data_IF_216617064727
#
_entry.id   IF_216617064727
#
_cell.length_a   1.000
_cell.length_b   1.000
_cell.length_c   1.000
_cell.angle_alpha   90.00
_cell.angle_beta   90.00
_cell.angle_gamma   90.00
#
_symmetry.space_group_name_H-M   'P 1'
#
loop_
_entity.id
_entity.type
_entity.pdbx_description
1 polymer ?
#
# COMPACT_ATOMS: atom_id res chain seq x y z
N UNK A 1 -4.53 2.02 21.95
CA UNK A 1 -5.94 3.40 20.53
C UNK A 1 -4.79 3.34 19.15
N UNK A 2 -5.93 2.69 18.24
CA UNK A 2 -4.97 3.05 16.75
C UNK A 2 -5.04 4.39 16.53
N UNK A 3 -4.41 4.89 16.24
CA UNK A 3 -4.09 6.56 15.23
C UNK A 3 -5.19 6.78 14.83
N UNK A 4 -5.82 6.00 13.74
CA UNK A 4 -6.60 6.09 12.58
C UNK A 4 -7.68 5.25 13.04
N UNK A 5 -8.75 5.60 12.63
CA UNK A 5 -10.45 5.32 12.79
C UNK A 5 -10.43 4.61 11.94
N UNK A 6 -10.84 3.08 12.16
CA UNK A 6 -11.55 2.10 10.96
C UNK A 6 -12.71 2.46 10.49
N UNK A 7 -13.74 3.43 10.93
CA UNK A 7 -15.25 3.43 10.60
C UNK A 7 -14.97 4.54 9.38
N UNK A 8 -13.97 5.48 9.20
CA UNK A 8 -13.78 5.97 8.31
C UNK A 8 -12.08 6.94 7.92
N UNK A 9 -12.25 7.25 6.49
CA UNK A 9 -10.46 7.64 5.83
C UNK A 9 -10.61 6.43 5.23
N UNK A 10 -9.41 6.44 4.38
CA UNK A 10 -8.71 5.28 3.39
C UNK A 10 -8.54 4.23 4.68
N UNK A 11 -8.12 4.33 6.23
CA UNK A 11 -8.12 3.28 6.85
C UNK A 11 -8.97 2.32 6.83
N UNK A 12 -10.19 3.25 7.40
CA UNK A 12 -11.38 2.45 7.05
C UNK A 12 -12.08 1.68 6.00
N UNK A 13 -11.56 2.37 4.40
CA UNK A 13 -11.84 1.70 3.24
C UNK A 13 -11.41 0.45 2.87
N UNK A 14 -9.98 0.46 3.34
CA UNK A 14 -9.11 -0.99 3.23
C UNK A 14 -9.80 -2.13 4.42
N UNK A 15 -9.84 -1.58 5.88
CA UNK A 15 -10.34 -2.53 6.37
C UNK A 15 -11.70 -3.17 6.25
N UNK A 16 -12.47 -2.69 5.32
CA UNK A 16 -13.68 -3.03 4.88
C UNK A 16 -13.57 -4.15 3.23
N UNK A 17 -12.71 -3.31 2.17
CA UNK A 17 -12.37 -3.51 1.43
C UNK A 17 -11.55 -5.35 1.32
N UNK A 18 -10.58 -5.50 2.12
CA UNK A 18 -9.44 -6.21 2.76
C UNK A 18 -9.34 -6.18 3.94
N UNK A 19 -10.19 -6.75 4.90
CA UNK A 19 -9.81 -7.07 6.42
C UNK A 19 -8.72 -7.69 6.52
N UNK A 20 -8.31 -9.02 5.60
CA UNK A 20 -7.06 -10.00 5.88
C UNK A 20 -5.88 -9.40 5.36
N UNK A 21 -5.79 -8.86 4.35
CA UNK A 21 -4.63 -8.36 3.94
C UNK A 21 -4.27 -6.90 4.70
N UNK A 22 -5.05 -6.37 5.14
CA UNK A 22 -5.20 -5.54 6.75
C UNK A 22 -4.21 -5.67 7.79
N UNK A 23 -4.68 -7.11 8.24
CA UNK A 23 -4.55 -7.61 9.10
C UNK A 23 -2.96 -8.09 9.07
N UNK A 24 -2.70 -8.71 7.91
CA UNK A 24 -1.39 -9.28 7.58
C UNK A 24 -0.18 -8.23 7.35
N UNK A 25 -0.69 -7.09 7.08
CA UNK A 25 -0.22 -5.71 6.75
C UNK A 25 0.31 -5.46 8.56
N UNK A 26 -0.80 -5.31 9.00
CA UNK A 26 -0.43 -4.56 10.20
C UNK A 26 0.11 -5.34 11.38
N UNK A 27 0.33 -7.43 11.08
CA UNK A 27 0.45 -8.21 11.77
C UNK A 27 2.46 -8.22 11.13
N UNK A 28 2.88 -7.36 10.41
CA UNK A 28 4.43 -7.98 9.81
C UNK A 28 4.24 -8.72 9.00
N UNK A 29 3.21 -9.96 8.24
CA UNK A 29 3.45 -11.27 7.29
C UNK A 29 3.69 -10.50 6.08
N UNK A 30 2.88 -9.53 5.94
CA UNK A 30 2.81 -8.83 4.62
C UNK A 30 3.55 -7.29 4.71
N UNK A 31 4.49 -6.94 3.54
CA UNK A 31 4.85 -5.49 3.02
C UNK A 31 3.44 -4.82 2.60
N UNK A 32 2.84 -4.04 3.55
CA UNK A 32 1.91 -2.73 2.71
C UNK A 32 2.71 -2.04 1.54
N UNK A 33 1.68 -1.89 0.43
CA UNK A 33 1.92 -1.22 -0.99
C UNK A 33 2.25 0.61 -0.55
N UNK A 34 2.92 0.78 -1.18
CA UNK A 34 3.37 2.03 -0.77
C UNK A 34 2.22 3.72 -0.38
N UNK A 35 1.23 2.98 -1.71
CA UNK A 35 0.41 3.79 -2.44
C UNK A 35 -0.49 3.69 -0.85
N UNK A 36 -1.00 2.73 -0.41
CA UNK A 36 -1.93 1.97 0.95
C UNK A 36 -1.48 2.93 1.79
N UNK A 37 0.18 2.79 2.45
CA UNK A 37 0.75 3.76 3.30
C UNK A 37 0.56 5.26 3.05
N UNK A 38 0.76 6.13 2.16
CA UNK A 38 0.60 7.56 1.52
C UNK A 38 -1.09 7.93 1.81
N UNK A 39 -2.00 6.89 1.66
CA UNK A 39 -3.15 6.83 1.80
C UNK A 39 -3.79 7.01 3.65
N UNK A 40 -3.22 6.54 4.49
CA UNK A 40 -3.26 6.22 5.99
C UNK A 40 -2.57 7.72 6.23
N UNK A 41 -1.35 7.84 5.61
CA UNK A 41 -0.48 9.43 6.17
C UNK A 41 -1.41 10.66 5.68
N UNK A 42 -2.31 10.55 4.59
CA UNK A 42 -3.07 11.43 4.47
C UNK A 42 -4.24 11.35 5.53
N UNK A 43 -5.04 9.69 6.30
CA UNK A 43 -5.71 9.86 7.21
C UNK A 43 -4.97 10.58 8.48
N UNK A 44 -3.47 10.10 8.75
CA UNK A 44 -2.67 10.60 9.72
C UNK A 44 -2.49 11.95 9.97
N UNK A 45 -2.34 12.89 8.68
CA UNK A 45 -2.32 14.31 8.64
C UNK A 45 -3.72 15.10 9.38
N UNK A 46 -4.99 14.08 8.88
CA UNK A 46 -6.08 14.69 9.01
C UNK A 46 -6.77 14.66 10.69
N UNK A 47 -6.02 14.44 11.79
CA UNK A 47 -5.80 13.79 13.16
C UNK A 47 -5.03 14.33 14.10
N UNK A 48 -3.54 14.11 13.01
CA UNK A 48 -2.54 15.07 14.04
C UNK A 48 -1.91 16.40 13.41
N UNK A 49 -2.20 16.67 11.96
CA UNK A 49 -1.69 17.96 11.05
C UNK A 49 -0.71 17.36 10.07
N UNK A 50 -0.17 17.91 9.26
CA UNK A 50 0.34 17.56 8.36
C UNK A 50 2.36 17.42 8.49
N UNK A 51 2.58 18.68 9.53
CA UNK A 51 3.96 18.19 10.02
C UNK A 51 4.27 16.85 10.95
N UNK A 52 3.40 16.61 11.45
CA UNK A 52 3.53 15.20 11.98
C UNK A 52 3.34 13.90 11.21
N UNK A 53 2.39 14.12 10.19
CA UNK A 53 1.75 12.87 8.96
C UNK A 53 3.56 12.91 8.20
N UNK A 54 4.04 13.93 7.66
CA UNK A 54 5.68 13.99 7.20
C UNK A 54 6.46 13.45 7.80
N UNK A 55 6.63 13.61 9.04
CA UNK A 55 7.57 12.86 9.51
C UNK A 55 7.64 11.03 9.97
N UNK A 56 6.29 11.32 9.87
CA UNK A 56 5.80 9.63 9.80
C UNK A 56 6.03 9.32 8.75
N UNK A 57 6.09 9.65 8.07
CA UNK A 57 5.98 8.78 6.48
C UNK A 57 7.75 8.89 5.92
N UNK A 58 8.50 9.81 6.52
CA UNK A 58 9.80 9.83 6.32
C UNK A 58 10.75 8.96 7.14
N UNK A 59 9.89 8.57 8.23
CA UNK A 59 10.43 7.34 8.85
C UNK A 59 10.29 6.08 8.67
N UNK A 60 8.87 6.23 8.39
CA UNK A 60 8.31 4.86 7.41
C UNK A 60 8.57 4.66 5.95
N UNK A 61 9.33 5.28 4.83
CA UNK A 61 10.07 5.17 3.95
C UNK A 61 11.35 4.66 3.93
N UNK A 62 11.89 4.83 4.65
CA UNK A 62 13.42 4.39 5.19
C UNK A 62 13.05 2.84 5.79
N UNK A 63 12.47 2.75 6.91
CA UNK A 63 11.86 1.27 7.21
C UNK A 63 11.10 0.36 6.25
N UNK A 64 10.49 0.85 5.20
CA UNK A 64 9.65 0.23 4.42
C UNK A 64 10.77 -0.62 3.38
N UNK A 65 11.68 0.37 2.93
CA UNK A 65 12.82 0.24 1.99
C UNK A 65 13.68 -0.67 2.45
N UNK A 66 14.26 -0.84 3.98
CA UNK A 66 14.87 -2.13 4.65
C UNK A 66 14.08 -3.06 4.41
N UNK A 67 12.81 -3.20 5.38
CA UNK A 67 11.90 -4.59 4.70
C UNK A 67 11.82 -4.72 3.39
N UNK A 68 11.62 -4.40 2.26
CA UNK A 68 11.09 -4.43 1.10
C UNK A 68 12.86 -5.09 0.63
N UNK A 69 13.94 -4.38 0.78
CA UNK A 69 15.33 -5.61 0.48
C UNK A 69 15.38 -6.57 1.10
N UNK A 70 15.34 -6.61 2.29
CA UNK A 70 15.03 -7.85 2.97
C UNK A 70 13.77 -8.97 2.35
N UNK A 71 13.26 -8.81 2.27
CA UNK A 71 11.84 -9.49 1.94
C UNK A 71 12.49 -9.80 0.08
N UNK A 72 12.71 -9.22 -0.67
CA UNK A 72 13.29 -9.27 -1.80
C UNK A 72 14.36 -10.06 -2.21
N UNK A 73 15.21 -10.29 -1.10
CA UNK A 73 16.74 -11.21 -0.81
C UNK A 73 16.79 -12.61 -0.37
N UNK A 74 14.78 -12.69 0.07
CA UNK A 74 14.78 -13.78 0.61
C UNK A 74 14.94 -15.32 -0.69
N UNK A 75 15.25 -16.40 -0.01
CA UNK A 75 15.16 -17.81 -1.09
C UNK A 75 13.61 -17.57 -1.98
N UNK A 76 14.18 -17.77 -3.01
CA UNK A 76 13.03 -17.41 -4.13
C UNK A 76 12.39 -16.10 -4.33
N UNK A 77 12.87 -14.93 -3.77
CA UNK A 77 12.11 -13.98 -3.91
C UNK A 77 12.54 -12.97 -5.57
N UNK A 78 13.40 -13.31 -5.84
CA UNK A 78 13.67 -13.11 -7.85
C UNK A 78 12.34 -14.14 -8.37
N UNK A 79 12.03 -14.91 -8.07
CA UNK A 79 10.77 -15.58 -8.85
C UNK A 79 9.55 -14.45 -8.44
N UNK A 80 9.20 -14.58 -7.09
CA UNK A 80 7.82 -13.80 -6.63
C UNK A 80 8.49 -12.62 -7.23
N UNK A 81 9.03 -11.58 -7.57
CA UNK A 81 9.10 -10.20 -8.04
C UNK A 81 8.76 -10.59 -9.33
N UNK A 82 9.46 -11.31 -10.35
CA UNK A 82 8.81 -11.98 -11.51
C UNK A 82 7.54 -11.88 -11.90
N UNK A 83 7.29 -12.86 -11.13
CA UNK A 83 5.38 -13.45 -10.93
C UNK A 83 5.04 -11.82 -10.72
N UNK A 84 5.27 -11.33 -9.72
CA UNK A 84 4.71 -9.89 -9.29
C UNK A 84 4.42 -8.99 -10.56
N UNK A 85 5.47 -8.72 -11.06
CA UNK A 85 5.94 -7.82 -12.39
C UNK A 85 4.90 -8.55 -13.10
N UNK A 86 4.55 -9.43 -13.62
CA UNK A 86 3.85 -10.48 -14.65
C UNK A 86 2.58 -9.72 -14.57
N UNK A 87 1.84 -9.70 -13.12
CA UNK A 87 0.80 -9.44 -13.02
C UNK A 87 0.17 -8.14 -12.88
N UNK A 88 1.26 -7.63 -12.19
CA UNK A 88 1.08 -5.68 -12.55
C UNK A 88 1.40 -5.00 -14.09
N UNK A 89 2.30 -5.75 -15.07
CA UNK A 89 2.06 -5.65 -16.52
C UNK A 89 0.14 -6.15 -16.91
N UNK A 90 -0.19 -7.10 -16.39
CA UNK A 90 -1.29 -7.58 -17.06
C UNK A 90 -2.24 -6.35 -16.58
N UNK A 91 -2.35 -5.93 -15.47
CA UNK A 91 -3.38 -4.95 -14.40
C UNK A 91 -3.24 -3.62 -15.74
N UNK A 92 -2.09 -2.89 -15.82
CA UNK A 92 -1.64 -2.19 -16.85
C UNK A 92 -2.41 -1.85 -18.06
N UNK A 93 -2.20 -3.20 -18.39
CA UNK A 93 -2.61 -3.52 -20.16
C UNK A 93 -4.31 -3.34 -19.83
N UNK A 94 -5.20 -3.96 -18.94
CA UNK A 94 -6.30 -3.85 -18.65
C UNK A 94 -6.42 -2.50 -18.46
N UNK A 95 -5.93 -2.07 -17.28
CA UNK A 95 -6.41 -0.41 -17.10
C UNK A 95 -6.29 0.48 -18.45
N UNK A 96 -5.11 0.27 -19.21
CA UNK A 96 -5.13 1.18 -20.51
C UNK A 96 -6.19 0.68 -21.84
N UNK A 97 -6.87 -0.38 -21.31
CA UNK A 97 -8.05 -0.87 -22.38
C UNK A 97 -9.45 0.07 -22.05
N UNK A 98 -9.28 -0.04 -20.50
CA UNK A 98 -10.93 0.40 -19.71
C UNK A 98 -10.36 1.97 -20.25
N UNK A 99 -9.35 2.69 -20.54
CA UNK A 99 -9.22 4.31 -20.56
C UNK A 99 -9.40 4.53 -21.60
N UNK A 100 -9.10 4.05 -22.54
CA UNK A 100 -9.39 3.96 -24.07
C UNK A 100 -10.48 3.91 -24.50
N UNK A 101 -11.78 2.92 -24.29
CA UNK A 101 -13.22 2.41 -24.03
C UNK A 101 -13.69 3.58 -23.79
N UNK A 102 -12.95 4.18 -21.99
CA UNK A 102 -13.96 5.45 -21.44
C UNK A 102 -13.78 6.72 -22.17
N UNK A 103 -12.98 6.98 -23.14
CA UNK A 103 -12.44 8.08 -24.13
C UNK A 103 -13.44 7.73 -25.21
N UNK A 104 -13.29 6.70 -25.94
CA UNK A 104 -14.37 6.19 -27.09
C UNK A 104 -15.92 6.87 -26.41
N UNK A 105 -16.47 6.68 -25.59
CA UNK A 105 -17.88 6.37 -25.01
C UNK A 105 -18.81 7.96 -24.86
#
# INVERSE_FOLDING_TARGET
MALLDPGRGWYGVFRRRDPAGMDACLGGAELPPWDVMESLFADLAQVRGAAYAEQAAARAARLHADCALGHDRRPGGRAQLLERLGLMLREQAYAAERLRAAQEA
#
